data_IF_567960709411
#
_entry.id   IF_567960709411
#
_cell.length_a   1.000
_cell.length_b   1.000
_cell.length_c   1.000
_cell.angle_alpha   90.00
_cell.angle_beta   90.00
_cell.angle_gamma   90.00
#
_symmetry.space_group_name_H-M   'P 1'
#
loop_
_entity.id
_entity.type
_entity.pdbx_description
1 polymer ?
#
# COMPACT_ATOMS: atom_id res chain seq x y z
N UNK A 1 10.96 -2.72 -11.50
CA UNK A 1 12.09 -2.53 -10.74
C UNK A 1 12.85 -3.97 -9.99
N UNK A 2 12.28 -5.09 -10.10
CA UNK A 2 12.75 -5.70 -9.33
C UNK A 2 14.35 -6.18 -10.34
N UNK A 3 13.98 -6.39 -11.83
CA UNK A 3 14.77 -6.89 -12.64
C UNK A 3 15.96 -5.78 -12.90
N UNK A 4 16.05 -4.57 -12.21
CA UNK A 4 16.91 -3.41 -11.85
C UNK A 4 17.84 -3.51 -10.41
N UNK A 5 17.40 -4.68 -9.58
CA UNK A 5 18.11 -4.69 -8.18
C UNK A 5 18.79 -5.60 -7.91
N UNK A 6 20.13 -6.09 -7.56
CA UNK A 6 20.70 -7.06 -6.51
C UNK A 6 20.53 -7.10 -5.31
N UNK A 7 19.93 -6.08 -4.54
CA UNK A 7 19.99 -6.20 -2.95
C UNK A 7 19.23 -7.29 -2.46
N UNK A 8 18.54 -8.24 -2.90
CA UNK A 8 18.19 -9.63 -2.89
C UNK A 8 18.89 -10.53 -2.58
N UNK A 9 20.52 -10.33 -2.88
CA UNK A 9 20.95 -10.86 -2.87
C UNK A 9 22.14 -11.78 -2.15
N UNK A 10 22.34 -12.23 -1.37
CA UNK A 10 23.74 -12.60 -0.29
C UNK A 10 24.54 -11.70 -0.51
N UNK A 11 25.29 -10.58 0.21
CA UNK A 11 26.54 -10.10 -0.10
C UNK A 11 26.50 -9.26 -0.97
N UNK A 12 25.20 -8.74 -1.30
CA UNK A 12 24.91 -7.46 -2.20
C UNK A 12 23.73 -6.17 -1.79
N UNK A 13 24.53 -5.30 -0.92
CA UNK A 13 23.70 -4.13 -0.72
C UNK A 13 23.69 -3.29 -1.46
N UNK A 14 22.90 -2.12 -1.00
CA UNK A 14 22.61 -0.70 -2.11
C UNK A 14 24.46 -0.21 -2.38
N UNK A 15 25.27 -0.41 -1.87
CA UNK A 15 26.43 0.52 -2.16
C UNK A 15 27.13 -0.52 -3.19
N UNK A 16 26.63 -2.07 -3.29
CA UNK A 16 27.37 -3.38 -4.54
C UNK A 16 26.71 -2.16 -5.58
N UNK A 17 25.14 -2.48 -5.27
CA UNK A 17 23.83 -2.32 -6.39
C UNK A 17 24.57 -0.90 -7.27
N UNK A 18 24.87 0.10 -6.08
CA UNK A 18 25.63 1.17 -7.15
C UNK A 18 27.17 1.49 -7.83
N UNK A 19 27.60 0.81 -7.15
CA UNK A 19 28.94 -0.17 -8.47
C UNK A 19 28.35 -0.33 -9.58
N UNK A 20 27.42 -1.31 -9.40
CA UNK A 20 27.40 -1.67 -10.36
C UNK A 20 26.74 -0.74 -11.55
N UNK A 21 25.38 0.01 -11.28
CA UNK A 21 24.86 0.79 -11.83
C UNK A 21 26.04 2.01 -12.68
N UNK A 22 27.08 2.36 -11.60
CA UNK A 22 28.08 2.97 -12.57
C UNK A 22 28.92 2.72 -13.40
N UNK A 23 29.08 1.04 -13.46
CA UNK A 23 29.44 0.55 -15.06
C UNK A 23 29.03 0.38 -15.81
N UNK A 24 27.79 0.72 -15.80
CA UNK A 24 26.08 0.90 -16.93
C UNK A 24 25.56 -0.12 -16.66
N UNK A 25 25.71 -1.59 -15.52
CA UNK A 25 25.05 -2.55 -15.30
C UNK A 25 23.55 -2.64 -14.71
N UNK A 26 22.46 -2.12 -15.29
CA UNK A 26 21.54 -1.60 -15.00
C UNK A 26 20.06 -2.56 -14.74
N UNK A 27 20.40 -3.99 -15.34
CA UNK A 27 19.39 -4.75 -14.84
C UNK A 27 20.67 -5.96 -15.22
N UNK A 28 19.25 -7.18 -14.96
CA UNK A 28 19.82 -8.50 -14.56
C UNK A 28 20.71 -9.02 -16.23
N UNK A 29 19.81 -8.55 -17.46
CA UNK A 29 20.37 -8.86 -18.81
C UNK A 29 21.87 -8.07 -18.83
N UNK A 30 21.98 -7.14 -18.84
CA UNK A 30 23.32 -6.74 -18.72
C UNK A 30 24.20 -7.38 -18.14
N UNK A 31 24.13 -7.93 -16.75
CA UNK A 31 25.13 -8.96 -16.36
C UNK A 31 24.95 -10.26 -17.13
N UNK A 32 23.78 -10.59 -17.42
CA UNK A 32 24.30 -12.01 -17.88
C UNK A 32 24.78 -11.53 -19.35
N UNK A 33 24.72 -10.39 -19.98
CA UNK A 33 25.32 -10.53 -21.56
C UNK A 33 26.59 -10.59 -21.38
N UNK A 34 27.78 -9.60 -19.55
CA UNK A 34 28.59 -9.26 -19.84
C UNK A 34 29.50 -10.26 -19.25
N UNK A 35 30.57 -10.68 -19.62
CA UNK A 35 31.66 -11.66 -18.87
C UNK A 35 32.57 -11.28 -17.64
N UNK A 36 32.77 -10.41 -17.66
CA UNK A 36 33.85 -9.82 -16.71
C UNK A 36 33.28 -8.22 -16.30
N UNK A 37 32.24 -8.40 -14.47
CA UNK A 37 31.71 -7.45 -14.12
C UNK A 37 32.85 -7.25 -12.95
N UNK A 38 32.70 -5.93 -12.86
CA UNK A 38 33.50 -5.28 -11.54
C UNK A 38 33.45 -6.00 -10.37
N UNK A 39 33.54 -7.15 -9.71
CA UNK A 39 33.49 -7.68 -8.66
C UNK A 39 34.54 -9.18 -8.81
N UNK A 40 34.70 -9.70 -7.51
CA UNK A 40 35.26 -10.30 -7.56
C UNK A 40 34.69 -11.67 -8.10
N UNK A 41 35.77 -13.03 -8.93
CA UNK A 41 35.01 -14.06 -8.94
C UNK A 41 33.67 -15.03 -8.33
N UNK A 42 34.33 -15.09 -7.14
CA UNK A 42 33.18 -15.31 -6.31
C UNK A 42 32.02 -14.93 -5.88
N UNK A 43 31.88 -13.33 -6.01
CA UNK A 43 30.78 -12.93 -6.50
C UNK A 43 30.41 -12.56 -7.94
N UNK A 44 31.12 -12.70 -8.51
CA UNK A 44 29.97 -13.02 -9.96
C UNK A 44 29.26 -14.27 -10.03
N UNK A 45 29.73 -15.29 -9.56
CA UNK A 45 29.50 -16.46 -9.91
C UNK A 45 28.28 -16.99 -8.36
N UNK A 46 28.12 -15.96 -7.46
CA UNK A 46 26.39 -15.78 -6.95
C UNK A 46 26.03 -14.81 -7.92
N UNK A 47 26.42 -13.77 -7.93
CA UNK A 47 25.19 -12.68 -9.00
C UNK A 47 24.69 -13.59 -9.98
N UNK A 48 25.31 -14.51 -11.04
CA UNK A 48 24.83 -15.07 -11.90
C UNK A 48 23.63 -16.32 -11.48
N UNK A 49 24.67 -17.28 -10.21
CA UNK A 49 23.49 -18.18 -9.52
C UNK A 49 21.72 -17.70 -9.38
N UNK A 50 22.06 -16.62 -8.91
CA UNK A 50 20.92 -16.10 -7.85
C UNK A 50 20.04 -15.04 -9.22
N UNK A 51 20.44 -14.19 -9.93
CA UNK A 51 19.90 -13.90 -11.15
C UNK A 51 18.91 -14.91 -11.89
N UNK A 52 19.36 -16.46 -12.20
CA UNK A 52 18.79 -17.31 -12.79
C UNK A 52 17.60 -17.67 -11.94
N UNK A 53 17.87 -17.79 -10.58
CA UNK A 53 16.81 -18.24 -9.81
C UNK A 53 15.80 -16.84 -10.06
N UNK A 54 16.13 -15.69 -9.70
CA UNK A 54 15.32 -14.70 -9.35
C UNK A 54 14.48 -14.75 -10.53
N UNK A 55 14.79 -14.87 -12.14
CA UNK A 55 14.26 -14.73 -13.06
C UNK A 55 12.99 -16.07 -13.40
N UNK A 56 13.18 -17.43 -12.41
CA UNK A 56 12.45 -18.00 -12.68
C UNK A 56 11.49 -17.99 -11.58
N UNK A 57 11.46 -17.36 -10.51
CA UNK A 57 10.44 -16.76 -9.18
C UNK A 57 9.91 -15.58 -9.78
N UNK A 58 10.52 -14.61 -10.41
CA UNK A 58 9.67 -13.67 -11.12
C UNK A 58 8.65 -14.32 -12.21
N UNK A 59 9.21 -14.83 -13.03
CA UNK A 59 8.19 -15.69 -14.14
C UNK A 59 7.26 -16.49 -13.34
N UNK A 60 7.62 -16.96 -12.12
CA UNK A 60 6.53 -17.52 -10.94
C UNK A 60 5.41 -17.01 -10.70
N UNK A 61 5.91 -15.57 -10.39
CA UNK A 61 5.28 -14.74 -9.86
C UNK A 61 5.18 -14.27 -8.48
N UNK A 62 5.97 -15.41 -7.94
CA UNK A 62 6.27 -15.56 -6.65
C UNK A 62 7.39 -14.17 -5.46
N UNK A 63 5.84 -13.42 -5.27
CA UNK A 63 6.34 -12.43 -4.50
C UNK A 63 7.13 -12.27 -3.11
N UNK A 64 7.49 -13.82 -2.60
CA UNK A 64 6.71 -14.06 -1.03
C UNK A 64 8.99 -14.17 -1.21
N UNK A 65 9.28 -15.13 -2.31
CA UNK A 65 11.05 -14.94 -2.63
C UNK A 65 11.52 -13.32 -2.40
N UNK A 66 11.07 -12.51 -2.96
CA UNK A 66 11.71 -11.11 -3.22
C UNK A 66 11.70 -10.65 -1.76
N UNK A 67 10.36 -10.26 -1.45
CA UNK A 67 10.12 -9.77 -0.09
C UNK A 67 10.76 -10.18 1.04
N UNK A 68 10.85 -11.80 1.06
CA UNK A 68 12.01 -11.87 2.17
C UNK A 68 12.90 -11.76 2.08
N UNK A 69 13.74 -11.37 0.88
CA UNK A 69 15.03 -11.24 0.94
C UNK A 69 15.29 -10.02 0.59
N UNK A 70 14.68 -9.12 0.10
CA UNK A 70 14.65 -7.66 0.29
C UNK A 70 15.03 -6.87 1.64
N UNK A 71 16.18 -6.09 1.74
CA UNK A 71 15.64 -5.26 2.89
C UNK A 71 14.18 -4.32 2.83
N UNK A 72 13.57 -4.12 4.17
CA UNK A 72 12.54 -3.36 4.43
C UNK A 72 12.16 -1.87 3.83
N UNK A 73 13.71 -1.64 3.47
CA UNK A 73 13.56 0.09 2.88
C UNK A 73 13.75 -0.23 1.01
N UNK A 74 13.98 -1.63 0.63
CA UNK A 74 14.04 -1.68 -0.75
C UNK A 74 12.56 -2.33 -1.13
N UNK A 75 11.66 -3.02 -0.46
CA UNK A 75 10.68 -3.75 -0.54
C UNK A 75 9.45 -2.79 -1.65
N UNK A 76 9.28 -1.59 -2.22
CA UNK A 76 8.54 -0.29 -2.67
C UNK A 76 9.44 -1.01 -4.17
N UNK A 77 10.29 -1.80 -4.76
CA UNK A 77 10.49 -2.28 -5.57
C UNK A 77 10.04 -3.38 -6.40
N UNK A 78 8.99 -4.28 -5.81
CA UNK A 78 7.67 -5.38 -5.51
C UNK A 78 6.79 -4.86 -6.68
N UNK A 79 6.28 -3.34 -6.24
CA UNK A 79 5.37 -2.31 -6.64
C UNK A 79 4.68 -2.47 -7.95
N UNK A 80 5.95 -2.58 -9.46
CA UNK A 80 5.76 -2.37 -10.92
C UNK A 80 5.22 -4.00 -11.05
N UNK A 81 6.31 -5.10 -10.36
CA UNK A 81 5.98 -6.71 -10.78
C UNK A 81 4.67 -6.90 -10.47
N UNK A 82 4.06 -6.51 -9.63
CA UNK A 82 2.79 -7.27 -9.24
C UNK A 82 1.63 -5.97 -8.61
N UNK A 83 1.78 -5.19 -9.74
CA UNK A 83 1.27 -4.07 -9.54
C UNK A 83 -0.61 -4.24 -10.28
N UNK A 84 -0.63 -5.63 -11.21
CA UNK A 84 -1.97 -5.61 -11.78
C UNK A 84 -2.06 -6.68 -10.66
N UNK A 85 -2.08 -7.04 -9.47
CA UNK A 85 -2.20 -8.40 -8.83
C UNK A 85 -1.99 -7.94 -7.35
N UNK A 86 -2.30 -5.98 -7.06
CA UNK A 86 -2.15 -5.48 -5.69
C UNK A 86 -3.60 -5.27 -5.35
N UNK A 87 -3.77 -5.12 -3.97
CA UNK A 87 -5.25 -5.15 -2.66
C UNK A 87 -4.38 -3.58 -2.64
N UNK A 88 -5.24 -2.64 -2.50
CA UNK A 88 -5.13 -1.64 -1.74
C UNK A 88 -6.06 -1.40 -0.22
N UNK A 89 -5.94 -1.52 0.83
CA UNK A 89 -6.93 -2.12 1.66
C UNK A 89 -6.88 -0.73 2.77
N UNK A 90 -8.28 -0.81 3.54
CA UNK A 90 -8.09 0.16 4.81
C UNK A 90 -9.50 -0.65 5.46
N UNK A 91 -9.10 0.10 7.41
CA UNK A 91 -9.95 -0.87 8.24
C UNK A 91 -10.69 0.45 8.77
N UNK A 92 -11.83 0.47 8.87
CA UNK A 92 -12.49 1.13 10.18
C UNK A 92 -12.96 0.11 11.37
N UNK A 93 -12.83 0.85 12.53
CA UNK A 93 -12.81 0.43 14.02
C UNK A 93 -13.75 1.05 14.70
N UNK A 94 -14.02 0.04 15.70
CA UNK A 94 -14.62 0.97 17.04
C UNK A 94 -14.19 1.76 18.14
N UNK A 95 -12.60 0.88 17.82
CA UNK A 95 -11.36 1.86 18.50
C UNK A 95 -10.16 1.10 18.21
N UNK A 96 -9.19 1.77 19.33
CA UNK A 96 -7.84 1.61 18.25
C UNK A 96 -7.22 0.15 18.53
N UNK A 97 -7.37 -0.53 19.51
CA UNK A 97 -7.29 -1.81 19.91
C UNK A 97 -7.54 -2.41 21.63
N UNK A 98 -8.81 -2.22 21.84
CA UNK A 98 -8.81 -2.91 23.36
C UNK A 98 -9.49 -4.40 22.26
N UNK A 99 -9.45 -5.49 23.47
CA UNK A 99 -9.90 -6.52 23.13
C UNK A 99 -11.65 -6.55 22.56
N UNK A 100 -12.53 -5.31 23.34
CA UNK A 100 -13.73 -4.96 22.67
C UNK A 100 -14.00 -4.88 21.48
N UNK A 101 -12.80 -4.28 20.91
CA UNK A 101 -13.09 -3.36 19.78
C UNK A 101 -13.00 -4.40 18.73
N UNK A 102 -14.20 -4.04 17.38
CA UNK A 102 -14.20 -5.06 16.42
C UNK A 102 -14.21 -3.92 15.12
N UNK A 103 -13.59 -4.42 13.92
CA UNK A 103 -13.55 -3.73 12.43
C UNK A 103 -15.32 -3.38 12.18
N UNK A 104 -15.59 -2.44 11.85
CA UNK A 104 -17.36 -1.82 11.19
C UNK A 104 -17.49 -1.79 9.98
N UNK A 105 -15.77 -1.21 9.02
CA UNK A 105 -16.39 -1.39 8.00
C UNK A 105 -14.29 -2.12 7.34
N UNK A 106 -14.38 -2.50 6.06
CA UNK A 106 -12.87 -2.85 5.01
C UNK A 106 -13.39 -2.01 3.65
N UNK A 107 -12.58 -1.37 3.14
CA UNK A 107 -12.88 -1.23 1.60
C UNK A 107 -11.28 -1.59 1.34
N UNK A 108 -11.70 -2.54 0.09
CA UNK A 108 -10.56 -3.22 -0.54
C UNK A 108 -10.65 -2.20 -1.99
N UNK A 109 -9.19 -2.11 -2.65
CA UNK A 109 -9.23 -1.32 -4.32
C UNK A 109 -8.13 -1.87 -4.78
N UNK A 110 -8.68 -2.51 -5.81
CA UNK A 110 -7.61 -3.58 -7.19
C UNK A 110 -6.96 -2.69 -8.10
N UNK A 111 -7.50 -0.92 -8.15
CA UNK A 111 -6.89 -0.89 -9.26
C UNK A 111 -7.91 -0.67 -10.29
N UNK A 112 -8.82 -1.06 -10.07
CA UNK A 112 -9.85 -1.07 -11.12
C UNK A 112 -11.44 -1.30 -10.28
N UNK A 113 -11.43 -1.83 -9.49
CA UNK A 113 -12.72 -1.89 -8.76
C UNK A 113 -12.34 -1.74 -7.00
N UNK A 114 -13.49 -0.81 -6.10
CA UNK A 114 -13.65 -0.79 -4.92
C UNK A 114 -14.64 -1.71 -4.44
N UNK A 115 -14.42 -2.19 -3.62
CA UNK A 115 -15.26 -3.46 -2.68
C UNK A 115 -15.23 -2.86 -1.41
N UNK A 116 -16.51 -3.20 -0.81
CA UNK A 116 -17.03 -2.28 0.66
C UNK A 116 -17.14 -4.00 1.31
N UNK A 117 -17.17 -4.15 2.78
CA UNK A 117 -17.56 -4.90 3.50
C UNK A 117 -17.81 -4.22 5.36
N UNK A 118 -19.02 -4.66 5.44
CA UNK A 118 -19.75 -4.04 6.56
C UNK A 118 -19.80 -4.96 7.58
N UNK A 119 -19.82 -4.80 8.83
CA UNK A 119 -20.10 -5.58 10.04
C UNK A 119 -21.17 -5.81 10.23
N UNK A 120 -21.90 -7.49 10.37
CA UNK A 120 -23.08 -7.67 10.12
C UNK A 120 -24.27 -7.65 8.88
N UNK A 121 -23.31 -7.23 8.36
CA UNK A 121 -23.48 -7.64 6.10
C UNK A 121 -22.78 -8.51 5.60
N UNK A 122 -21.23 -8.07 5.24
CA UNK A 122 -20.52 -9.07 4.44
C UNK A 122 -19.15 -9.03 4.65
N UNK A 123 -18.68 -8.77 6.05
CA UNK A 123 -17.43 -8.56 6.73
C UNK A 123 -16.47 -9.47 6.15
N UNK A 124 -17.06 -10.89 6.68
CA UNK A 124 -16.25 -12.18 6.26
C UNK A 124 -15.65 -12.72 5.06
N UNK A 125 -16.93 -11.85 4.27
CA UNK A 125 -16.50 -11.94 2.53
C UNK A 125 -15.05 -11.52 2.70
N UNK A 126 -14.20 -10.89 2.66
CA UNK A 126 -12.97 -10.08 3.03
C UNK A 126 -11.79 -11.10 3.45
N UNK A 127 -12.07 -12.26 4.11
CA UNK A 127 -10.86 -13.38 4.17
C UNK A 127 -10.96 -13.72 2.72
N UNK A 128 -11.99 -14.41 2.38
CA UNK A 128 -11.87 -14.48 0.88
C UNK A 128 -10.82 -14.17 0.04
N UNK A 129 -11.92 -12.54 -0.29
CA UNK A 129 -11.56 -12.24 -1.61
C UNK A 129 -9.73 -11.72 -1.07
N UNK A 130 -9.46 -11.19 -0.07
CA UNK A 130 -8.22 -10.76 -0.03
C UNK A 130 -7.39 -11.85 -0.31
N UNK A 131 -7.49 -12.88 -0.12
CA UNK A 131 -6.57 -13.93 -0.20
C UNK A 131 -6.20 -13.83 -2.19
N UNK A 132 -7.02 -13.59 -3.02
CA UNK A 132 -6.63 -13.58 -4.21
C UNK A 132 -5.48 -12.47 -4.82
N UNK A 133 -5.27 -11.76 -3.99
CA UNK A 133 -3.80 -10.54 -4.40
C UNK A 133 -2.81 -11.31 -3.89
N UNK A 134 -1.41 -10.55 -4.53
CA UNK A 134 -0.25 -11.36 -4.61
C UNK A 134 0.43 -10.49 -3.98
N UNK A 135 0.48 -8.65 -3.40
CA UNK A 135 0.62 -7.78 -3.25
C UNK A 135 -0.29 -7.24 -2.01
N UNK A 136 -0.03 -6.82 -0.92
CA UNK A 136 -1.11 -6.00 -0.28
C UNK A 136 -0.47 -4.37 -0.14
N UNK A 137 -1.06 -2.70 -0.37
CA UNK A 137 -0.59 -1.94 -0.01
C UNK A 137 -1.66 -1.23 0.82
N UNK A 138 -1.51 -0.50 2.23
CA UNK A 138 -2.02 -0.50 3.08
C UNK A 138 -1.08 1.66 3.95
N UNK A 139 -1.53 1.81 4.93
CA UNK A 139 -1.02 2.90 5.30
C UNK A 139 -1.28 2.58 7.10
N UNK A 140 -0.07 2.31 7.45
CA UNK A 140 0.28 1.66 8.96
C UNK A 140 -0.46 0.16 9.20
N UNK A 141 -1.36 0.07 7.90
CA UNK A 141 -1.56 -1.53 8.11
C UNK A 141 -0.48 -2.89 8.98
N UNK A 142 0.58 -2.71 8.79
CA UNK A 142 1.25 -3.59 9.39
C UNK A 142 1.23 -3.75 11.05
N UNK A 143 1.14 -3.06 11.11
CA UNK A 143 1.00 -2.66 13.29
C UNK A 143 -0.11 -2.29 13.42
N UNK A 144 -1.52 -2.44 12.40
CA UNK A 144 -2.81 -1.64 12.83
C UNK A 144 -3.77 -2.54 12.14
N UNK A 145 -3.93 -2.45 11.22
CA UNK A 145 -5.40 -3.42 10.36
C UNK A 145 -4.62 -5.04 10.16
N UNK A 146 -3.65 -5.07 9.66
CA UNK A 146 -3.60 -6.55 9.68
C UNK A 146 -3.70 -7.44 11.19
N UNK A 147 -3.21 -6.91 12.20
CA UNK A 147 -3.54 -7.53 13.98
C UNK A 147 -5.11 -7.80 13.80
N UNK A 148 -5.87 -6.40 13.63
CA UNK A 148 -7.59 -6.44 13.71
C UNK A 148 -8.08 -7.37 12.26
N UNK A 149 -7.95 -7.67 11.64
CA UNK A 149 -8.18 -8.55 10.60
C UNK A 149 -7.90 -10.44 10.94
N UNK A 150 -6.39 -10.22 11.60
CA UNK A 150 -5.77 -11.30 11.73
C UNK A 150 -7.34 -12.36 12.88
N UNK A 151 -7.18 -10.95 14.00
CA UNK A 151 -8.23 -11.34 15.22
C UNK A 151 -9.59 -11.12 15.16
N UNK A 152 -9.87 -10.57 14.53
CA UNK A 152 -11.45 -10.43 13.84
C UNK A 152 -12.15 -11.25 12.44
N UNK A 153 -11.27 -11.42 11.88
CA UNK A 153 -11.96 -12.50 10.90
C UNK A 153 -10.84 -13.52 10.63
N UNK A 154 -9.68 -14.20 10.88
CA UNK A 154 -8.75 -15.55 11.32
C UNK A 154 -8.06 -15.50 9.77
N UNK A 155 -8.05 -14.18 9.11
CA UNK A 155 -7.21 -14.17 7.49
C UNK A 155 -6.04 -13.80 8.13
N UNK A 156 -5.05 -14.80 7.36
CA UNK A 156 -3.50 -15.02 7.53
C UNK A 156 -2.45 -13.11 7.17
N UNK A 157 -3.29 -12.82 6.20
CA UNK A 157 -2.63 -11.76 5.20
C UNK A 157 -0.99 -12.09 5.08
N UNK A 158 -0.90 -13.18 4.72
CA UNK A 158 0.78 -13.16 4.46
C UNK A 158 1.52 -12.90 3.34
N UNK A 159 0.67 -12.54 2.07
CA UNK A 159 1.27 -11.64 1.20
C UNK A 159 2.22 -11.05 1.67
N UNK A 160 3.39 -10.55 0.58
CA UNK A 160 3.71 -9.23 0.11
C UNK A 160 2.79 -7.87 0.47
N UNK A 161 3.85 -7.50 1.38
CA UNK A 161 2.96 -5.76 2.69
C UNK A 161 3.95 -4.79 2.34
N UNK A 162 4.05 -3.86 0.90
CA UNK A 162 4.33 -2.47 1.05
C UNK A 162 3.13 -1.74 2.20
N UNK A 163 4.13 -1.34 3.52
CA UNK A 163 3.08 -0.46 4.01
C UNK A 163 3.95 1.22 3.81
N UNK A 164 2.76 2.16 3.85
CA UNK A 164 3.36 3.42 2.88
C UNK A 164 3.66 4.36 4.23
N UNK A 165 3.14 4.16 4.98
CA UNK A 165 3.55 4.71 6.44
C UNK A 165 5.36 4.82 6.19
N UNK A 166 6.03 3.52 6.22
CA UNK A 166 7.47 3.49 6.00
C UNK A 166 8.19 3.98 4.51
N UNK A 167 7.67 3.73 3.69
CA UNK A 167 7.93 3.98 2.38
C UNK A 167 7.65 5.89 2.05
N UNK A 168 6.95 6.51 2.38
CA UNK A 168 6.67 7.99 2.48
C UNK A 168 7.63 8.33 3.91
N UNK A 169 7.78 7.95 4.81
CA UNK A 169 8.37 8.28 6.08
C UNK A 169 10.12 8.58 5.72
N UNK A 170 10.30 7.23 4.56
CA UNK A 170 11.65 6.85 4.36
C UNK A 170 11.47 7.78 2.85
N UNK A 171 10.92 8.90 2.52
CA UNK A 171 11.51 10.05 1.88
C UNK A 171 10.73 11.55 2.86
N UNK A 172 10.50 11.68 3.40
CA UNK A 172 10.29 12.35 4.79
C UNK A 172 8.86 13.18 5.34
N UNK A 173 7.85 12.60 4.23
CA UNK A 173 6.66 12.56 4.76
C UNK A 173 6.27 11.97 6.37
N UNK A 174 5.62 12.89 7.20
CA UNK A 174 5.75 12.40 8.28
C UNK A 174 4.29 12.84 8.81
N UNK A 175 3.74 11.96 9.83
CA UNK A 175 1.85 12.51 10.11
C UNK A 175 0.87 10.93 9.77
N UNK A 176 -0.32 10.63 9.93
CA UNK A 176 -1.14 10.46 9.37
C UNK A 176 -0.83 10.08 7.94
N UNK A 177 -2.08 9.28 7.21
CA UNK A 177 -2.63 9.12 5.93
C UNK A 177 -2.88 10.55 5.33
N UNK A 178 -4.31 11.50 5.90
CA UNK A 178 -3.96 12.79 5.24
C UNK A 178 -3.31 13.62 5.38
N UNK A 179 -2.26 13.77 6.57
CA UNK A 179 -1.48 14.48 6.58
C UNK A 179 -0.36 14.28 5.54
N UNK A 180 -0.07 12.87 4.69
CA UNK A 180 0.72 12.59 3.59
C UNK A 180 0.53 13.28 2.73
N UNK A 181 -1.26 13.16 2.20
CA UNK A 181 -2.14 13.37 0.94
C UNK A 181 -1.85 15.02 0.89
N UNK A 182 -1.59 15.51 2.24
CA UNK A 182 -1.95 17.69 2.01
C UNK A 182 -0.82 17.97 1.79
N UNK A 183 0.41 16.98 2.04
CA UNK A 183 1.77 17.30 2.18
C UNK A 183 2.24 17.13 0.43
N UNK A 184 1.78 16.14 -0.06
CA UNK A 184 1.61 15.49 -1.56
C UNK A 184 0.83 16.62 -2.70
N UNK A 185 -0.31 17.39 -1.83
CA UNK A 185 -1.01 18.37 -2.72
C UNK A 185 -2.13 17.23 -3.34
N UNK A 186 -2.68 15.89 -2.78
CA UNK A 186 -3.79 14.80 -2.57
C UNK A 186 -4.88 15.52 -2.28
N UNK A 187 -6.11 16.15 -3.28
CA UNK A 187 -7.14 16.58 -2.21
C UNK A 187 -7.93 15.61 -1.91
N UNK A 188 -8.89 15.93 -0.51
CA UNK A 188 -9.97 15.21 -0.30
C UNK A 188 -11.40 15.60 -0.42
N UNK A 189 -11.89 16.07 -1.59
CA UNK A 189 -13.25 16.46 -2.38
C UNK A 189 -14.22 16.43 -1.17
N UNK A 190 -14.96 16.99 -0.12
CA UNK A 190 -15.80 17.19 0.76
C UNK A 190 -15.58 16.39 1.54
N UNK A 191 -14.42 16.02 2.16
CA UNK A 191 -14.29 14.94 3.00
C UNK A 191 -13.15 15.49 3.75
N UNK A 192 -12.49 16.59 3.87
CA UNK A 192 -11.12 17.05 4.52
C UNK A 192 -11.34 17.05 6.20
N UNK A 193 -12.68 17.27 6.66
CA UNK A 193 -12.66 17.53 7.77
C UNK A 193 -13.54 16.27 8.78
N UNK A 194 -13.22 14.92 7.90
CA UNK A 194 -13.41 13.50 8.71
C UNK A 194 -12.07 12.90 8.68
N UNK A 195 -12.20 12.63 10.30
CA UNK A 195 -11.23 11.88 10.73
C UNK A 195 -11.52 10.48 11.12
N UNK A 196 -10.32 9.64 11.86
CA UNK A 196 -10.99 8.04 12.24
C UNK A 196 -11.61 8.27 13.09
N UNK A 197 -11.89 9.41 14.74
CA UNK A 197 -12.91 9.55 15.54
C UNK A 197 -13.72 9.94 14.47
N UNK A 198 -14.03 10.40 14.02
CA UNK A 198 -15.71 10.56 13.19
C UNK A 198 -16.50 10.04 12.09
N UNK A 199 -15.52 8.03 12.19
CA UNK A 199 -15.52 7.29 11.38
C UNK A 199 -16.26 6.46 12.62
N UNK A 200 -16.08 6.67 13.91
CA UNK A 200 -16.27 6.05 14.89
C UNK A 200 -17.97 6.60 15.33
N UNK A 201 -18.10 8.30 15.31
CA UNK A 201 -19.29 8.64 15.29
C UNK A 201 -20.38 8.57 14.44
N UNK A 202 -20.07 8.45 12.61
CA UNK A 202 -20.56 7.83 11.53
C UNK A 202 -21.22 6.37 11.87
N UNK A 203 -20.44 4.91 12.44
CA UNK A 203 -20.86 4.11 12.50
C UNK A 203 -21.95 3.89 13.63
N UNK A 204 -21.83 4.51 14.61
CA UNK A 204 -22.72 4.67 15.58
C UNK A 204 -23.99 5.87 15.21
N UNK A 205 -24.14 6.18 14.14
CA UNK A 205 -25.18 7.27 13.44
C UNK A 205 -25.88 6.18 13.01
N UNK A 206 -25.62 5.39 12.50
CA UNK A 206 -26.07 4.33 11.14
C UNK A 206 -26.39 3.01 12.07
N UNK A 207 -25.99 2.72 12.87
CA UNK A 207 -26.67 1.29 14.16
C UNK A 207 -27.65 2.22 14.40
N UNK A 208 -27.98 3.79 14.39
CA UNK A 208 -29.18 4.03 15.38
C UNK A 208 -30.48 3.98 14.45
N UNK A 209 -29.74 3.94 12.87
CA UNK A 209 -30.99 3.65 11.88
C UNK A 209 -30.54 4.69 10.64
N UNK A 210 -29.57 5.65 10.50
CA UNK A 210 -29.35 6.18 9.98
C UNK A 210 -28.40 5.75 8.68
N UNK A 211 -28.69 5.28 7.35
CA UNK A 211 -28.29 4.53 6.09
C UNK A 211 -27.36 6.08 5.56
N UNK A 212 -27.72 6.69 5.68
CA UNK A 212 -26.59 7.72 5.48
C UNK A 212 -25.29 7.55 5.51
N UNK A 213 -25.21 7.78 7.23
CA UNK A 213 -24.02 7.22 7.95
C UNK A 213 -22.90 6.63 7.55
N UNK A 214 -23.77 4.97 6.79
CA UNK A 214 -23.08 4.28 6.13
C UNK A 214 -22.46 4.59 5.25
N UNK A 215 -23.13 5.13 4.30
CA UNK A 215 -22.93 5.98 3.16
C UNK A 215 -21.51 6.47 2.88
N UNK A 216 -22.07 7.77 4.22
CA UNK A 216 -20.68 8.61 4.36
C UNK A 216 -19.74 8.04 4.84
N UNK A 217 -19.60 6.88 5.49
CA UNK A 217 -18.22 6.42 6.08
C UNK A 217 -17.58 5.49 5.01
N UNK A 218 -18.47 4.92 4.13
CA UNK A 218 -18.05 4.31 3.05
C UNK A 218 -17.02 4.62 2.27
N UNK A 219 -17.66 6.18 1.80
CA UNK A 219 -17.10 7.16 0.47
C UNK A 219 -15.65 7.80 1.73
N UNK A 220 -15.80 7.83 3.02
CA UNK A 220 -14.45 8.29 3.73
C UNK A 220 -13.45 7.17 3.32
N UNK A 221 -13.89 5.80 4.17
CA UNK A 221 -12.89 4.92 3.83
C UNK A 221 -12.95 4.43 2.31
N UNK A 222 -13.41 4.62 1.32
CA UNK A 222 -13.21 4.07 -0.30
C UNK A 222 -12.01 5.61 -0.69
N UNK A 223 -12.04 6.43 -0.13
CA UNK A 223 -11.39 7.73 -0.65
C UNK A 223 -9.83 7.20 -0.10
N UNK A 224 -9.60 6.92 1.27
CA UNK A 224 -8.12 6.58 1.74
C UNK A 224 -8.22 5.91 0.67
N UNK A 225 -8.73 4.02 0.50
CA UNK A 225 -7.71 3.35 -0.47
C UNK A 225 -7.46 3.51 -1.65
N UNK A 226 -8.35 4.61 -2.40
CA UNK A 226 -8.04 5.00 -4.04
C UNK A 226 -6.78 5.72 -3.94
N UNK A 227 -6.57 6.62 -2.56
CA UNK A 227 -5.67 7.13 -2.42
C UNK A 227 -3.97 6.51 -2.25
N UNK A 228 -4.07 5.78 -1.47
CA UNK A 228 -3.01 5.07 -1.34
C UNK A 228 -2.36 4.70 -3.03
N UNK A 229 -3.20 4.05 -3.83
CA UNK A 229 -2.97 3.60 -4.95
C UNK A 229 -2.01 5.14 -5.66
N UNK A 230 -2.76 6.27 -5.19
CA UNK A 230 -1.76 7.20 -6.28
C UNK A 230 -0.69 7.67 -5.07
N UNK A 231 -0.62 7.57 -3.72
CA UNK A 231 0.52 8.03 -3.17
C UNK A 231 1.27 7.00 -3.17
N UNK A 232 0.81 5.25 -3.34
CA UNK A 232 2.19 4.40 -3.90
C UNK A 232 2.92 4.87 -5.39
N UNK A 233 2.22 4.84 -6.40
CA UNK A 233 2.87 5.68 -7.61
C UNK A 233 3.65 6.82 -7.03
N UNK A 234 3.44 7.58 -6.36
CA UNK A 234 3.81 8.96 -6.03
C UNK A 234 5.17 8.34 -5.31
N UNK A 235 5.41 7.67 -4.51
CA UNK A 235 6.22 7.11 -3.50
C UNK A 235 7.10 6.69 -4.34
N UNK A 236 6.87 5.51 -5.23
CA UNK A 236 7.65 5.01 -6.16
C UNK A 236 8.51 5.59 -6.86
N UNK A 237 7.62 6.37 -7.97
CA UNK A 237 8.48 7.60 -8.58
C UNK A 237 9.59 8.14 -7.81
N UNK A 238 9.24 8.95 -6.51
CA UNK A 238 10.16 9.75 -5.99
C UNK A 238 11.88 8.66 -5.50
N UNK A 239 11.59 7.58 -5.50
CA UNK A 239 12.18 6.43 -4.86
C UNK A 239 12.95 6.14 -6.28
N UNK A 240 12.42 6.08 -7.27
CA UNK A 240 12.64 5.61 -8.81
C UNK A 240 13.80 6.99 -9.40
N UNK A 241 13.33 8.08 -8.81
CA UNK A 241 14.47 8.97 -9.07
C UNK A 241 15.66 9.22 -8.26
N UNK A 242 16.11 8.78 -7.29
CA UNK A 242 17.04 8.57 -6.58
C UNK A 242 18.10 7.33 -6.94
N UNK A 243 17.70 6.46 -8.49
CA UNK A 243 18.39 5.91 -8.79
C UNK A 243 18.57 5.99 -10.40
N UNK A 244 19.64 5.29 -10.83
CA UNK A 244 20.14 5.94 -12.42
C UNK A 244 19.41 5.41 -13.35
N UNK A 245 18.39 4.67 -13.23
CA UNK A 245 17.07 3.92 -13.89
C UNK A 245 16.30 4.87 -14.61
N UNK A 246 16.60 5.91 -14.79
CA UNK A 246 15.80 7.27 -15.71
C UNK A 246 14.21 7.14 -15.54
N UNK A 247 13.67 7.67 -16.62
CA UNK A 247 12.28 7.72 -16.67
C UNK A 247 11.57 6.61 -17.21
N UNK A 248 12.01 5.77 -18.03
CA UNK A 248 11.63 4.60 -18.80
C UNK A 248 10.97 3.55 -17.79
N UNK A 249 11.48 3.87 -16.56
CA UNK A 249 10.57 3.27 -15.42
C UNK A 249 9.72 3.91 -14.47
N UNK A 250 9.60 5.21 -14.80
CA UNK A 250 8.83 6.06 -14.17
C UNK A 250 6.84 5.53 -14.45
N UNK A 251 6.07 5.34 -13.56
CA UNK A 251 5.09 4.96 -13.54
C UNK A 251 4.17 5.75 -13.44
N UNK A 252 2.76 6.04 -14.90
CA UNK A 252 1.82 7.48 -14.71
C UNK A 252 1.12 7.31 -13.60
N UNK A 253 0.64 8.55 -13.19
CA UNK A 253 -0.41 8.55 -12.05
C UNK A 253 -1.54 7.70 -12.26
N UNK A 254 -2.17 7.48 -11.72
CA UNK A 254 -3.39 6.34 -11.35
C UNK A 254 -4.42 7.54 -12.02
N UNK A 255 -5.59 6.88 -13.08
CA UNK A 255 -6.59 7.88 -12.85
C UNK A 255 -7.95 7.26 -11.80
N UNK A 256 -8.06 8.30 -10.98
CA UNK A 256 -9.12 8.21 -10.09
C UNK A 256 -10.36 7.62 -10.49
N UNK A 257 -11.17 6.24 -9.88
CA UNK A 257 -12.16 5.94 -10.38
C UNK A 257 -13.50 7.32 -9.54
N UNK A 258 -14.49 7.05 -10.28
CA UNK A 258 -15.92 7.50 -9.43
C UNK A 258 -15.69 7.11 -8.24
N UNK A 259 -16.11 7.38 -6.79
CA UNK A 259 -16.42 6.91 -5.46
C UNK A 259 -17.43 6.53 -6.27
N UNK A 260 -17.36 4.80 -5.04
CA UNK A 260 -19.19 4.05 -5.53
C UNK A 260 -20.19 5.06 -4.22
N UNK A 261 -19.65 5.72 -3.27
CA UNK A 261 -20.54 5.91 -2.59
C UNK A 261 -20.35 7.47 -2.43
N UNK A 262 -21.25 8.10 -1.56
CA UNK A 262 -22.07 9.97 -2.06
C UNK A 262 -21.85 10.14 -0.31
N UNK A 263 -21.17 11.06 0.13
CA UNK A 263 -21.09 11.69 1.35
C UNK A 263 -22.07 12.31 1.74
N UNK A 264 -22.91 12.15 2.74
CA UNK A 264 -24.07 13.42 3.40
C UNK A 264 -23.49 14.12 3.95
N UNK A 265 -23.95 15.71 3.50
CA UNK A 265 -23.22 16.90 4.18
C UNK A 265 -24.11 17.14 5.38
N UNK A 266 -25.50 16.94 5.03
CA UNK A 266 -26.15 17.14 6.18
C UNK A 266 -25.84 16.57 7.84
N UNK A 267 -25.86 15.25 7.49
CA UNK A 267 -25.07 13.72 8.72
C UNK A 267 -23.88 15.03 8.44
N UNK A 268 -22.88 15.18 8.23
CA UNK A 268 -21.48 15.35 8.40
C UNK A 268 -21.44 16.73 9.66
N UNK A 269 -22.76 17.51 9.23
CA UNK A 269 -22.85 19.09 9.67
C UNK A 269 -23.39 18.72 10.82
N UNK A 270 -24.45 17.59 10.86
CA UNK A 270 -25.38 17.20 12.36
C UNK A 270 -24.53 16.86 13.20
N UNK A 271 -23.68 15.80 13.12
CA UNK A 271 -22.59 15.33 13.76
C UNK A 271 -21.77 16.41 14.29
N UNK A 272 -21.13 17.18 13.68
CA UNK A 272 -20.27 18.57 13.87
C UNK A 272 -20.39 19.13 15.12
N UNK A 273 -21.68 19.27 14.59
CA UNK A 273 -22.66 20.11 15.50
C UNK A 273 -22.73 19.79 17.10
N UNK A 274 -23.02 18.38 17.16
CA UNK A 274 -23.54 17.37 18.47
C UNK A 274 -22.24 17.49 18.99
N UNK A 275 -20.92 17.48 18.58
CA UNK A 275 -19.84 17.43 19.26
C UNK A 275 -19.01 18.32 19.26
N UNK A 276 -19.27 19.73 18.93
CA UNK A 276 -18.95 20.84 19.34
C UNK A 276 -17.64 21.23 17.90
N UNK A 277 -17.30 20.60 17.19
CA UNK A 277 -16.31 20.51 15.84
C UNK A 277 -17.07 22.01 15.27
N UNK A 278 -16.40 23.01 15.82
CA UNK A 278 -16.58 24.39 14.85
C UNK A 278 -16.38 24.18 13.03
N UNK A 279 -17.58 24.72 12.43
CA UNK A 279 -17.37 24.67 11.24
C UNK A 279 -15.90 26.55 11.21
N UNK A 280 -14.80 26.10 10.49
CA UNK A 280 -14.19 27.22 9.98
C UNK A 280 -14.82 27.76 9.17
#
# INVERSE_FOLDING_TARGET
MLKHTFCHIPGFGAGTERTLWQAGLHGWEDILNQPDLPLSSKKQATLHSHIRESIAQLQAGNGDYFYGLLPSDQQWRLFPAFRDQVAYFDIETTGLGDPSDYITTIVLYDGRQVRSYVSGQNLEDFARDIADYRLLVSYNGKTFDVPFVRRCLGAPLNQPHIDLRYVLGSLGYRGGLKGCEQQLGIPRQGLEDIDGFFAVLLWHDYQRGNAKALDTLLAYNALDVINLEILMVMAYNAKLAKTPLGLEHHLPLPTSPSLPFTADQDTIQRLRSQHGWSSY
#
